data_IF_127670600299
#
_entry.id   IF_127670600299
#
_cell.length_a   1.000
_cell.length_b   1.000
_cell.length_c   1.000
_cell.angle_alpha   90.00
_cell.angle_beta   90.00
_cell.angle_gamma   90.00
#
_symmetry.space_group_name_H-M   'P 1'
#
loop_
_entity.id
_entity.type
_entity.pdbx_description
1 polymer ?
#
# COMPACT_ATOMS: atom_id res chain seq x y z
N UNK A 1 14.36 -5.33 13.15
CA UNK A 1 14.82 -4.33 12.31
C UNK A 1 15.94 -4.42 11.68
N UNK A 2 16.05 -3.54 10.45
CA UNK A 2 17.38 -3.80 9.87
C UNK A 2 17.49 -2.25 9.05
N UNK A 3 18.76 -1.79 8.93
CA UNK A 3 19.16 -1.04 7.54
C UNK A 3 19.67 -1.72 6.43
N UNK A 4 19.29 -1.20 5.50
CA UNK A 4 19.51 -1.76 4.15
C UNK A 4 19.34 -0.85 2.89
N UNK A 5 19.95 -0.79 2.24
CA UNK A 5 20.38 -0.04 0.78
C UNK A 5 19.65 -0.85 0.10
N UNK A 6 18.51 -0.46 -0.41
CA UNK A 6 17.65 -0.98 -1.39
C UNK A 6 17.80 -0.08 -2.46
N UNK A 7 17.82 -0.89 -4.11
CA UNK A 7 18.16 -0.58 -5.07
C UNK A 7 16.69 -0.48 -6.07
N UNK A 8 16.43 0.80 -6.28
CA UNK A 8 15.43 0.87 -6.86
C UNK A 8 15.61 -0.23 -8.56
N UNK A 9 14.26 -0.70 -9.15
CA UNK A 9 14.55 -1.67 -10.27
C UNK A 9 13.14 -0.94 -10.68
N UNK A 10 11.84 -0.14 -10.24
CA UNK A 10 11.34 0.25 -11.14
C UNK A 10 10.71 1.53 -10.62
N UNK A 11 10.06 2.28 -11.47
CA UNK A 11 9.75 3.65 -10.83
C UNK A 11 8.37 4.04 -11.89
N UNK A 12 7.16 3.65 -11.61
CA UNK A 12 6.00 3.75 -12.48
C UNK A 12 4.96 4.65 -11.75
N UNK A 13 4.22 5.78 -12.76
CA UNK A 13 3.07 6.60 -11.85
C UNK A 13 1.79 5.90 -12.14
N UNK A 14 1.22 6.03 -10.69
CA UNK A 14 -0.42 5.15 -10.85
C UNK A 14 -1.18 6.09 -10.59
N UNK A 15 -2.18 7.08 -11.70
CA UNK A 15 -2.78 7.93 -11.84
C UNK A 15 -2.29 9.26 -10.73
N UNK A 16 -2.93 9.44 -9.85
CA UNK A 16 -2.96 10.13 -9.04
C UNK A 16 -2.66 9.83 -7.15
N UNK A 17 -2.64 8.86 -7.46
CA UNK A 17 -2.25 7.62 -6.21
C UNK A 17 -0.68 8.15 -5.86
N UNK A 18 0.37 8.35 -7.00
CA UNK A 18 1.49 8.69 -6.24
C UNK A 18 2.27 7.92 -7.59
N UNK A 19 4.02 7.51 -7.30
CA UNK A 19 4.77 6.81 -7.92
C UNK A 19 5.01 5.69 -6.98
N UNK A 20 5.17 4.61 -8.14
CA UNK A 20 4.71 3.13 -7.41
C UNK A 20 6.14 2.52 -7.51
N UNK A 21 7.16 2.49 -6.19
CA UNK A 21 8.67 2.14 -6.80
C UNK A 21 8.94 0.83 -6.06
N UNK A 22 9.42 0.08 -7.18
CA UNK A 22 9.78 -0.98 -7.06
C UNK A 22 11.18 -0.99 -6.34
N UNK A 23 11.79 -1.71 -5.48
CA UNK A 23 12.98 -1.80 -4.54
C UNK A 23 13.57 -3.08 -4.66
N UNK A 24 14.51 -3.54 -5.35
CA UNK A 24 15.26 -4.87 -4.34
C UNK A 24 15.71 -4.14 -3.33
N UNK A 25 15.45 -5.11 -2.26
CA UNK A 25 16.13 -5.00 -0.80
C UNK A 25 15.89 -5.97 0.04
N UNK A 26 16.64 -7.72 -0.60
CA UNK A 26 16.16 -8.97 0.09
C UNK A 26 16.02 -9.06 1.76
N UNK A 27 16.72 -8.36 2.27
CA UNK A 27 17.16 -8.49 3.62
C UNK A 27 15.77 -7.70 4.36
N UNK A 28 14.98 -6.97 3.73
CA UNK A 28 13.51 -6.08 4.48
C UNK A 28 12.53 -7.48 3.94
N UNK A 29 12.59 -7.68 2.57
CA UNK A 29 11.82 -8.24 1.86
C UNK A 29 11.60 -9.42 2.47
N UNK A 30 12.18 -10.06 3.25
CA UNK A 30 12.23 -11.65 3.81
C UNK A 30 11.72 -11.61 5.29
N UNK A 31 11.52 -10.49 5.42
CA UNK A 31 11.20 -9.90 7.40
C UNK A 31 9.93 -9.26 7.09
N UNK A 32 9.41 -8.33 6.04
CA UNK A 32 8.28 -7.90 6.23
C UNK A 32 7.47 -8.92 6.04
N UNK A 33 5.75 -8.29 6.64
CA UNK A 33 4.26 -8.93 6.31
C UNK A 33 3.68 -7.46 6.39
N UNK A 34 2.21 -8.25 5.80
CA UNK A 34 1.48 -7.61 5.76
C UNK A 34 0.65 -6.62 6.91
N UNK A 35 0.57 -4.99 6.51
CA UNK A 35 0.62 -3.88 7.97
C UNK A 35 2.00 -3.38 8.14
N UNK A 36 2.78 -3.96 8.31
CA UNK A 36 4.33 -3.06 7.90
C UNK A 36 4.72 -2.20 7.29
N UNK A 37 5.72 -1.36 7.41
CA UNK A 37 6.58 -0.19 6.88
C UNK A 37 7.66 -0.37 6.87
N UNK A 38 8.50 0.30 5.98
CA UNK A 38 9.64 1.12 6.09
C UNK A 38 9.87 2.50 6.19
N UNK A 39 11.01 3.18 6.79
CA UNK A 39 11.18 4.05 6.87
C UNK A 39 12.43 4.19 5.67
N UNK A 40 11.78 5.28 4.91
CA UNK A 40 13.16 4.92 3.50
C UNK A 40 12.99 7.01 4.37
N UNK A 41 14.97 7.19 4.08
CA UNK A 41 15.82 8.43 4.21
C UNK A 41 15.66 9.33 2.62
N UNK A 42 15.32 10.13 2.66
CA UNK A 42 15.34 11.17 1.35
C UNK A 42 16.53 12.39 1.55
N UNK A 43 16.99 12.11 0.05
CA UNK A 43 18.42 12.83 0.22
C UNK A 43 19.77 12.30 0.92
N UNK A 44 21.01 13.06 0.72
CA UNK A 44 21.98 12.31 1.06
C UNK A 44 22.91 13.06 1.95
N UNK A 45 22.23 14.30 2.13
CA UNK A 45 22.36 15.73 3.20
C UNK A 45 21.76 15.85 4.52
N UNK A 46 21.89 16.71 5.11
CA UNK A 46 20.82 16.85 6.59
C UNK A 46 19.16 17.49 6.05
N UNK A 47 19.00 17.72 4.98
CA UNK A 47 18.01 18.31 4.60
C UNK A 47 17.39 17.60 3.30
N UNK A 48 16.03 16.74 3.43
CA UNK A 48 15.57 16.87 4.96
C UNK A 48 15.91 15.46 5.47
N UNK A 49 15.97 15.80 7.09
CA UNK A 49 16.85 15.49 7.80
C UNK A 49 15.81 13.75 7.93
N UNK A 50 14.41 14.01 8.45
CA UNK A 50 13.48 12.76 8.78
C UNK A 50 13.46 11.80 7.50
N UNK A 51 13.56 10.69 7.92
CA UNK A 51 13.06 9.94 7.41
C UNK A 51 11.39 9.77 7.17
N UNK A 52 10.91 9.23 6.09
CA UNK A 52 9.53 9.10 5.63
C UNK A 52 9.18 7.86 5.70
N UNK A 53 7.97 7.54 6.38
CA UNK A 53 7.01 5.77 6.02
C UNK A 53 6.32 6.05 5.30
N UNK A 54 6.61 4.24 4.75
CA UNK A 54 5.76 3.92 3.30
C UNK A 54 5.77 2.57 4.26
N UNK A 55 4.06 2.35 3.58
CA UNK A 55 3.32 0.97 4.13
C UNK A 55 4.16 0.41 2.99
N UNK A 56 4.23 -1.56 2.77
CA UNK A 56 4.35 -1.95 1.86
C UNK A 56 2.97 -2.29 0.98
N UNK A 57 3.28 -2.05 -0.21
CA UNK A 57 2.32 -2.00 -1.67
C UNK A 57 2.39 -3.56 -1.88
N UNK A 58 3.62 -4.35 -2.22
CA UNK A 58 3.94 -5.63 -2.34
C UNK A 58 4.76 -6.09 -1.51
N UNK A 59 5.11 -7.40 -1.06
CA UNK A 59 6.42 -8.20 -0.90
C UNK A 59 6.72 -9.40 -1.70
N UNK A 60 7.93 -9.01 -2.49
CA UNK A 60 8.18 -10.51 -2.95
C UNK A 60 9.02 -11.21 -2.50
N UNK A 61 8.66 -12.14 -0.98
CA UNK A 61 10.50 -12.59 -0.47
C UNK A 61 10.76 -13.50 -1.42
N UNK A 62 10.57 -14.18 -2.29
CA UNK A 62 11.32 -14.77 -3.18
C UNK A 62 12.33 -14.08 -4.01
N UNK A 63 11.70 -12.78 -4.51
CA UNK A 63 12.78 -12.05 -5.76
C UNK A 63 13.30 -11.08 -4.27
N UNK A 64 13.16 -11.08 -3.38
CA UNK A 64 14.00 -10.03 -2.89
C UNK A 64 13.55 -8.79 -2.72
N UNK A 65 12.05 -8.54 -3.54
CA UNK A 65 11.78 -7.35 -3.87
C UNK A 65 10.22 -6.41 -3.14
N UNK A 66 10.13 -5.36 -2.88
CA UNK A 66 9.11 -4.47 -2.08
C UNK A 66 8.57 -3.79 -2.70
N UNK A 67 7.39 -3.70 -3.19
CA UNK A 67 6.96 -2.30 -3.44
C UNK A 67 6.44 -0.48 -2.82
N UNK A 68 6.71 0.68 -2.87
CA UNK A 68 6.49 1.44 -2.46
C UNK A 68 5.25 2.37 -3.00
N UNK A 69 3.81 2.81 -2.77
CA UNK A 69 3.08 4.18 -2.97
C UNK A 69 3.89 4.91 -2.52
N UNK A 70 4.96 6.12 -2.97
CA UNK A 70 5.16 7.63 -2.74
C UNK A 70 4.10 8.70 -3.70
N UNK A 71 3.42 8.99 -2.65
CA UNK A 71 2.79 10.35 -2.62
C UNK A 71 3.91 12.03 -3.00
N UNK A 72 4.35 12.16 -4.01
CA UNK A 72 5.39 13.59 -3.31
C UNK A 72 4.65 14.81 -2.80
N UNK A 73 5.01 14.43 -1.32
CA UNK A 73 4.40 15.23 -0.62
C UNK A 73 5.81 16.05 -0.08
N UNK A 74 5.83 17.18 -0.62
CA UNK A 74 7.39 18.42 0.01
C UNK A 74 8.11 17.63 0.16
N UNK A 75 9.52 18.02 0.20
CA UNK A 75 10.73 17.88 0.26
C UNK A 75 11.30 16.38 -0.37
N UNK A 76 11.06 15.66 0.90
CA UNK A 76 11.38 14.26 1.18
C UNK A 76 10.53 13.29 0.42
N UNK A 77 9.49 13.33 -0.13
CA UNK A 77 8.07 12.79 -0.85
C UNK A 77 8.89 13.05 -2.34
N UNK A 78 8.55 14.08 -2.37
CA UNK A 78 9.38 14.23 -4.06
C UNK A 78 10.58 14.04 -4.34
N UNK A 79 11.70 14.06 -3.64
CA UNK A 79 13.07 12.82 -3.64
C UNK A 79 12.89 11.74 -4.12
N UNK A 80 12.04 10.75 -3.40
CA UNK A 80 11.57 9.56 -3.05
C UNK A 80 11.17 9.12 -4.39
N UNK A 81 10.06 10.08 -4.90
CA UNK A 81 9.29 9.93 -5.73
C UNK A 81 9.71 9.83 -7.14
N UNK A 82 10.93 11.02 -6.96
CA UNK A 82 11.70 10.85 -8.42
C UNK A 82 12.81 10.12 -8.76
N UNK A 83 13.11 9.19 -8.16
CA UNK A 83 14.46 8.10 -7.87
C UNK A 83 14.07 7.49 -8.99
N UNK A 84 15.51 7.05 -9.63
CA UNK A 84 15.85 6.43 -10.98
C UNK A 84 15.70 5.15 -11.00
N UNK A 85 15.86 3.58 -11.80
CA UNK A 85 16.22 3.14 -12.13
C UNK A 85 17.90 2.80 -11.62
N UNK A 86 18.32 2.16 -10.98
CA UNK A 86 19.53 1.75 -10.46
C UNK A 86 20.10 2.35 -9.47
N UNK A 87 19.19 3.71 -9.05
CA UNK A 87 19.26 4.39 -8.04
C UNK A 87 19.03 3.61 -6.39
N UNK A 88 19.97 4.36 -5.52
CA UNK A 88 19.72 3.68 -3.79
C UNK A 88 19.05 4.47 -2.93
N UNK A 89 18.16 3.46 -2.53
CA UNK A 89 17.53 4.12 -1.41
C UNK A 89 17.74 3.21 0.14
N UNK A 90 18.51 4.76 1.17
CA UNK A 90 18.70 4.00 2.64
C UNK A 90 17.39 3.12 3.06
N UNK A 91 17.15 2.07 3.61
CA UNK A 91 15.77 1.74 4.28
C UNK A 91 16.05 1.42 5.61
N UNK A 92 14.56 1.84 6.08
CA UNK A 92 15.06 1.12 7.90
C UNK A 92 13.53 0.25 8.35
N UNK A 93 14.00 -0.65 7.95
CA UNK A 93 12.71 -1.94 8.30
C UNK A 93 12.83 -3.46 8.37
N UNK A 94 11.70 -3.79 8.27
CA UNK A 94 10.28 -3.53 8.65
C UNK A 94 10.54 -3.72 10.05
N UNK A 95 9.27 -2.11 9.88
CA UNK A 95 8.78 -1.62 11.62
C UNK A 95 7.19 -1.78 11.59
N UNK A 96 6.44 -1.51 12.32
CA UNK A 96 5.13 -1.41 12.78
C UNK A 96 4.72 -2.96 13.65
N UNK A 97 3.65 -3.15 13.35
CA UNK A 97 2.78 -4.71 13.79
C UNK A 97 2.25 -5.14 12.56
N UNK A 98 2.33 -6.43 12.27
CA UNK A 98 1.68 -7.37 11.24
C UNK A 98 0.44 -7.20 11.16
N UNK A 99 -0.49 -7.11 10.16
CA UNK A 99 -1.83 -7.06 10.27
C UNK A 99 -2.32 -8.68 10.82
N UNK A 100 -3.24 -9.16 11.04
CA UNK A 100 -3.60 -10.49 11.86
C UNK A 100 -4.82 -10.99 11.32
N UNK A 101 -4.98 -11.64 9.64
CA UNK A 101 -6.54 -12.06 9.80
C UNK A 101 -6.50 -13.40 10.64
N UNK A 102 -7.66 -13.52 11.22
CA UNK A 102 -8.14 -14.47 12.22
C UNK A 102 -8.48 -15.96 11.12
N UNK A 103 -8.09 -17.31 11.41
CA UNK A 103 -8.64 -18.46 10.54
C UNK A 103 -9.23 -19.03 10.60
N UNK A 104 -10.75 -18.43 10.91
CA UNK A 104 -11.74 -18.93 11.12
C UNK A 104 -12.54 -17.76 9.96
N UNK A 105 -12.53 -16.63 10.05
CA UNK A 105 -12.38 -15.48 9.14
C UNK A 105 -13.04 -16.39 7.76
N UNK A 106 -13.91 -15.96 6.88
CA UNK A 106 -14.38 -16.99 5.56
C UNK A 106 -14.74 -15.66 4.95
N UNK A 107 -14.96 -14.39 5.47
CA UNK A 107 -15.46 -13.28 4.22
C UNK A 107 -14.87 -12.18 5.11
N UNK A 108 -13.61 -11.52 4.30
CA UNK A 108 -12.51 -10.21 4.66
C UNK A 108 -13.15 -9.39 4.21
N UNK A 109 -13.45 -8.29 4.28
CA UNK A 109 -13.46 -6.74 3.58
C UNK A 109 -12.48 -6.26 4.27
N UNK A 110 -11.74 -5.43 3.31
CA UNK A 110 -10.56 -4.66 3.12
C UNK A 110 -11.52 -3.06 2.53
N UNK A 111 -10.94 -1.84 3.49
CA UNK A 111 -11.44 -0.34 3.51
C UNK A 111 -10.28 -0.10 3.13
N UNK A 112 -9.91 0.67 2.05
CA UNK A 112 -8.91 1.24 1.89
C UNK A 112 -9.60 2.68 0.77
N UNK A 113 -8.52 3.97 1.15
CA UNK A 113 -8.86 5.39 0.94
C UNK A 113 -7.01 6.05 -0.21
N UNK A 114 -7.07 6.43 -0.67
CA UNK A 114 -5.64 6.53 -1.41
C UNK A 114 -4.41 5.66 -1.50
N UNK A 115 -3.68 6.60 -0.34
CA UNK A 115 -2.57 5.49 -0.25
C UNK A 115 -2.58 4.51 0.33
N UNK A 116 -3.73 4.69 1.70
CA UNK A 116 -4.16 3.27 2.06
C UNK A 116 -4.74 2.10 1.06
N UNK A 117 -4.53 1.88 0.21
CA UNK A 117 -4.38 0.87 -0.93
C UNK A 117 -2.99 -0.16 -0.41
N UNK A 118 -2.18 0.58 -0.20
CA UNK A 118 -0.67 -0.27 -0.11
C UNK A 118 -1.08 -1.65 0.82
N UNK A 119 -0.69 -1.63 2.17
CA UNK A 119 -1.11 -2.25 3.23
C UNK A 119 -2.51 -3.44 2.78
N UNK A 120 -3.52 -3.00 2.24
CA UNK A 120 -4.74 -3.82 1.75
C UNK A 120 -4.63 -4.30 0.59
N UNK A 121 -3.60 -4.00 -0.21
CA UNK A 121 -3.39 -5.20 -1.79
C UNK A 121 -2.80 -5.96 -0.87
N UNK A 122 -1.10 -5.75 -0.15
CA UNK A 122 -0.54 -6.93 0.69
C UNK A 122 -1.88 -7.82 1.06
N UNK A 123 -2.62 -7.89 1.88
CA UNK A 123 -3.32 -8.51 2.51
C UNK A 123 -4.26 -9.44 1.73
N UNK A 124 -4.29 -8.47 0.52
CA UNK A 124 -5.57 -9.34 -0.84
C UNK A 124 -5.24 -10.06 -0.79
N UNK A 125 -3.61 -10.18 -1.70
CA UNK A 125 -2.85 -11.20 -2.59
C UNK A 125 -2.53 -12.32 -2.05
N UNK A 126 -2.49 -12.14 -0.37
CA UNK A 126 -2.01 -13.04 0.57
C UNK A 126 -3.20 -13.97 1.16
N UNK A 127 -4.66 -13.56 0.71
CA UNK A 127 -5.43 -14.21 1.68
C UNK A 127 -6.86 -14.71 0.60
N UNK A 128 -6.47 -14.09 -0.78
CA UNK A 128 -7.54 -14.24 -1.51
C UNK A 128 -7.41 -15.78 -2.29
N UNK A 129 -6.40 -15.98 -2.19
CA UNK A 129 -6.35 -18.04 -2.46
C UNK A 129 -7.43 -18.46 -1.39
N UNK A 130 -7.69 -18.07 0.14
CA UNK A 130 -7.67 -19.31 1.47
C UNK A 130 -9.30 -18.79 2.04
N UNK A 131 -10.02 -16.87 1.43
CA UNK A 131 -11.50 -16.93 1.59
C UNK A 131 -11.98 -16.05 0.99
N UNK A 132 -12.82 -15.38 0.77
CA UNK A 132 -13.57 -14.24 0.07
C UNK A 132 -13.42 -13.11 0.57
N UNK A 133 -13.07 -11.86 -0.23
CA UNK A 133 -11.78 -11.27 -0.37
C UNK A 133 -13.25 -9.93 -1.25
N UNK A 134 -13.10 -8.91 -0.27
CA UNK A 134 -13.90 -7.57 -1.12
C UNK A 134 -13.02 -6.26 -0.56
N UNK A 135 -12.63 -6.07 -1.39
CA UNK A 135 -11.76 -4.76 -1.27
C UNK A 135 -12.92 -3.53 -1.53
N UNK A 136 -12.71 -2.45 -0.34
CA UNK A 136 -13.64 -1.07 -1.19
C UNK A 136 -12.76 -0.23 -0.61
N UNK A 137 -12.33 0.64 -2.34
CA UNK A 137 -11.21 1.46 -2.62
C UNK A 137 -11.97 2.81 -2.91
N UNK A 138 -12.00 3.79 -2.29
CA UNK A 138 -12.38 5.12 -2.50
C UNK A 138 -11.07 6.05 -3.12
N UNK A 139 -12.08 7.16 -3.79
CA UNK A 139 -10.83 7.77 -4.24
C UNK A 139 -11.56 9.62 -4.62
N UNK A 140 -11.20 10.73 -5.19
CA UNK A 140 -11.77 11.73 -5.10
C UNK A 140 -12.41 11.73 -6.78
N UNK A 141 -11.40 11.01 -7.70
CA UNK A 141 -11.97 11.15 -8.81
C UNK A 141 -11.11 9.29 -9.25
N UNK A 142 -11.56 8.83 -10.36
CA UNK A 142 -10.97 7.23 -11.02
C UNK A 142 -9.57 7.51 -11.02
N UNK A 143 -8.89 8.54 -11.05
CA UNK A 143 -7.41 8.48 -10.99
C UNK A 143 -6.69 8.32 -9.70
N UNK A 144 -7.46 8.46 -8.66
CA UNK A 144 -7.17 8.42 -7.82
C UNK A 144 -7.25 6.82 -6.95
N UNK A 145 -7.84 5.87 -7.81
CA UNK A 145 -8.12 4.36 -7.19
C UNK A 145 -7.19 3.55 -7.66
N UNK A 146 -7.44 2.70 -7.04
CA UNK A 146 -6.09 1.79 -7.65
C UNK A 146 -6.84 1.05 -8.46
N UNK A 147 -5.39 0.70 -9.66
CA UNK A 147 -6.30 -0.30 -10.93
C UNK A 147 -6.67 -1.41 -10.68
N UNK A 148 -8.16 -1.90 -10.98
CA UNK A 148 -8.42 -3.30 -10.33
C UNK A 148 -8.17 -4.68 -11.19
N UNK A 149 -7.27 -4.42 -12.08
CA UNK A 149 -6.60 -5.24 -12.64
C UNK A 149 -5.89 -5.70 -12.06
N UNK A 150 -4.78 -5.19 -11.37
CA UNK A 150 -3.37 -5.24 -10.06
C UNK A 150 -4.01 -6.06 -9.09
N UNK A 151 -4.79 -6.76 -8.70
CA UNK A 151 -5.57 -7.41 -7.95
C UNK A 151 -5.79 -8.92 -8.36
N UNK A 152 -5.59 -10.34 -7.31
CA UNK A 152 -6.12 -11.14 -8.02
C UNK A 152 -7.49 -11.35 -7.92
N UNK A 153 -7.87 -11.68 -9.47
CA UNK A 153 -9.44 -12.02 -9.98
C UNK A 153 -10.35 -12.66 -8.80
N UNK A 154 -9.78 -12.79 -7.99
CA UNK A 154 -10.58 -13.47 -6.88
C UNK A 154 -10.78 -12.33 -6.02
N UNK A 155 -10.31 -11.42 -6.04
CA UNK A 155 -10.92 -10.37 -5.25
C UNK A 155 -12.08 -9.22 -5.61
N UNK A 156 -12.92 -9.21 -4.80
CA UNK A 156 -14.12 -8.40 -5.14
C UNK A 156 -14.19 -7.05 -5.58
N UNK A 157 -13.74 -6.22 -5.91
CA UNK A 157 -13.71 -4.76 -6.34
C UNK A 157 -14.37 -3.57 -6.06
N UNK A 158 -14.65 -3.32 -5.00
CA UNK A 158 -15.61 -2.16 -5.12
C UNK A 158 -15.51 -0.72 -5.08
N UNK A 159 -15.88 -0.21 -6.14
CA UNK A 159 -14.83 1.25 -6.15
C UNK A 159 -15.72 2.44 -5.97
N UNK A 160 -15.76 3.65 -5.29
CA UNK A 160 -16.47 4.60 -4.54
C UNK A 160 -15.79 5.58 -5.33
N UNK A 161 -16.19 6.79 -5.78
CA UNK A 161 -15.80 8.08 -6.29
C UNK A 161 -16.46 9.38 -5.82
N UNK A 162 -15.88 10.11 -4.81
CA UNK A 162 -16.53 11.58 -4.71
C UNK A 162 -17.39 12.44 -5.68
N UNK A 163 -16.50 12.11 -6.68
CA UNK A 163 -17.29 12.52 -7.88
C UNK A 163 -18.12 11.98 -8.87
N UNK A 164 -18.30 10.67 -8.76
CA UNK A 164 -18.71 10.08 -9.67
C UNK A 164 -18.11 9.58 -10.91
N UNK A 165 -17.00 10.00 -10.78
CA UNK A 165 -16.20 9.32 -12.44
C UNK A 165 -15.97 8.10 -12.36
N UNK A 166 -16.08 6.82 -11.62
CA UNK A 166 -15.91 5.50 -11.74
C UNK A 166 -16.47 4.59 -10.91
N UNK A 167 -17.79 3.59 -10.36
CA UNK A 167 -18.03 3.13 -9.65
C UNK A 167 -19.25 3.90 -8.77
N UNK A 168 -19.23 3.78 -7.59
CA UNK A 168 -20.60 4.12 -7.14
C UNK A 168 -20.37 5.58 -6.34
N UNK A 169 -20.87 6.50 -6.99
CA UNK A 169 -20.29 8.11 -6.51
C UNK A 169 -20.79 8.40 -4.70
N UNK A 170 -19.90 8.61 -4.33
CA UNK A 170 -19.78 8.85 -2.51
C UNK A 170 -18.69 8.33 -1.98
N UNK A 171 -18.44 8.15 -0.75
CA UNK A 171 -17.79 7.54 -0.14
C UNK A 171 -17.44 6.34 0.24
N UNK A 172 -16.15 5.71 0.97
CA UNK A 172 -16.54 4.37 1.00
C UNK A 172 -17.07 4.15 2.40
N UNK A 173 -17.52 5.31 2.99
CA UNK A 173 -18.36 5.29 4.45
C UNK A 173 -19.50 4.84 3.84
N UNK A 174 -20.42 5.51 2.77
CA UNK A 174 -21.34 4.88 2.31
C UNK A 174 -21.82 3.87 1.57
N UNK A 175 -21.13 3.33 1.64
CA UNK A 175 -21.48 1.36 1.04
C UNK A 175 -20.74 0.79 2.27
N UNK A 176 -19.98 0.79 3.00
CA UNK A 176 -19.35 -0.32 3.76
C UNK A 176 -20.41 -0.87 4.93
N UNK A 177 -21.73 0.18 5.17
CA UNK A 177 -22.47 -0.15 6.02
C UNK A 177 -22.89 -1.93 5.68
N UNK A 178 -23.39 -2.09 4.47
CA UNK A 178 -24.19 -3.01 3.56
C UNK A 178 -23.33 -3.98 3.48
N UNK A 179 -22.16 -3.58 3.46
CA UNK A 179 -20.75 -4.94 3.85
C UNK A 179 -20.52 -5.28 4.96
N UNK A 180 -20.84 -4.61 5.95
CA UNK A 180 -20.06 -4.98 7.39
C UNK A 180 -21.46 -5.72 8.00
N UNK A 181 -22.24 -6.38 7.51
CA UNK A 181 -23.02 -7.58 7.62
C UNK A 181 -22.77 -8.97 7.37
N UNK A 182 -22.19 -9.03 5.96
CA UNK A 182 -21.43 -9.95 5.46
C UNK A 182 -20.11 -10.36 6.36
N UNK A 183 -19.12 -9.32 6.48
CA UNK A 183 -17.52 -9.54 6.88
C UNK A 183 -17.30 -10.21 8.24
N UNK A 184 -16.85 -11.48 7.90
CA UNK A 184 -17.01 -12.23 9.49
C UNK A 184 -15.35 -10.96 10.22
N UNK A 185 -14.76 -9.98 9.32
CA UNK A 185 -13.24 -9.06 9.72
C UNK A 185 -13.35 -8.23 8.58
N UNK A 186 -12.87 -7.10 9.39
CA UNK A 186 -13.04 -5.51 8.84
C UNK A 186 -11.48 -5.06 8.85
N UNK A 187 -10.79 -4.99 7.92
CA UNK A 187 -9.66 -4.73 7.79
C UNK A 187 -9.21 -2.99 7.21
N UNK A 188 -8.69 -1.94 7.93
CA UNK A 188 -8.31 -0.56 7.83
C UNK A 188 -6.73 -0.20 7.57
N UNK A 189 -6.47 0.76 6.67
CA UNK A 189 -4.87 1.25 6.72
C UNK A 189 -4.98 1.56 8.43
N UNK A 190 -3.84 1.20 8.85
CA UNK A 190 -3.57 1.39 10.21
C UNK A 190 -2.75 2.88 9.68
N UNK A 191 -3.05 4.36 10.54
CA UNK A 191 -2.82 6.00 10.40
C UNK A 191 -1.02 5.30 10.30
N UNK A 192 -0.23 5.52 9.96
CA UNK A 192 0.81 5.68 9.74
C UNK A 192 1.47 7.22 10.48
N UNK A 193 1.16 7.70 11.45
CA UNK A 193 1.46 8.97 11.79
C UNK A 193 2.23 9.77 10.90
N UNK A 194 1.36 11.03 10.05
CA UNK A 194 2.27 11.91 9.66
C UNK A 194 1.69 13.51 10.37
N UNK A 195 2.35 13.55 11.43
CA UNK A 195 2.04 14.69 11.71
C UNK A 195 3.22 15.56 11.76
#
# INVERSE_FOLDING_TARGET
MIVEDGRVVANTQIGELGALLSVYAPGVASRASAGQFVHVRAGTGWDPLLRRPYSFCRIDRRGGEIELIVKPLGPGGEWIATRHVGETLDLLGPLGTAFVVRRDTKNLLLVAGGTGIAPMRVIAEQEAARRSVTLVMGGRSVAYLWPSDRLPASVEYVATTDDGSFGIKGRVTDVITDLLGWADQAGEPATVGLT
#
